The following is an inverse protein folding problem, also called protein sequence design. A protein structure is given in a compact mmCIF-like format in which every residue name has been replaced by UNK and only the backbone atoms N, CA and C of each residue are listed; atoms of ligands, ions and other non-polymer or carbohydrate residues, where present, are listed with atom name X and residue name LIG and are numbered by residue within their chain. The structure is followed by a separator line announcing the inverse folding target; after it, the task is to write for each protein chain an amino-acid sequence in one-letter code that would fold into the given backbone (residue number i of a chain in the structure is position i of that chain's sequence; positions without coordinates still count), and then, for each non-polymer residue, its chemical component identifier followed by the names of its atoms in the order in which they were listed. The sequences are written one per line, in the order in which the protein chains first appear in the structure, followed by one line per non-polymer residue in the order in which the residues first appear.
data_IF_184225094473
#
_entry.id   IF_184225094473
#
_cell.length_a   1.000
_cell.length_b   1.000
_cell.length_c   1.000
_cell.angle_alpha   90.00
_cell.angle_beta   90.00
_cell.angle_gamma   90.00
#
_symmetry.space_group_name_H-M   'P 1'
#
loop_
_entity.id
_entity.type
_entity.pdbx_description
1 polymer ?
#
# COMPACT_ATOMS: atom_id res chain seq x y z
N UNK A 1 31.55 -26.51 4.14
CA UNK A 1 31.32 -27.03 5.08
C UNK A 1 30.03 -25.78 5.34
N UNK A 2 28.63 -25.81 5.27
CA UNK A 2 27.60 -24.81 6.15
C UNK A 2 27.34 -24.98 7.44
N UNK A 3 27.73 -24.57 8.12
CA UNK A 3 27.85 -24.08 9.58
C UNK A 3 26.80 -23.02 10.52
N UNK A 4 26.18 -23.95 11.14
CA UNK A 4 24.32 -22.34 11.05
C UNK A 4 24.74 -21.21 11.03
N UNK A 5 25.95 -20.88 11.70
CA UNK A 5 26.51 -18.97 12.13
C UNK A 5 26.83 -18.74 10.07
N UNK A 6 27.24 -19.53 9.28
CA UNK A 6 27.33 -18.79 8.24
C UNK A 6 25.67 -18.89 7.32
N UNK A 7 25.13 -20.16 7.61
CA UNK A 7 23.73 -19.81 7.06
C UNK A 7 22.89 -18.82 7.85
N UNK A 8 23.06 -18.42 9.16
CA UNK A 8 22.22 -17.36 9.30
C UNK A 8 22.83 -16.16 8.70
N UNK A 9 24.00 -16.06 8.47
CA UNK A 9 24.57 -14.70 8.17
C UNK A 9 24.10 -14.49 6.31
N UNK A 10 24.12 -15.78 5.74
CA UNK A 10 23.42 -15.76 4.63
C UNK A 10 21.72 -15.43 4.53
N UNK A 11 21.41 -15.88 5.43
CA UNK A 11 20.01 -16.13 5.48
C UNK A 11 19.66 -14.29 5.49
N UNK A 12 20.10 -14.00 6.91
CA UNK A 12 19.81 -12.61 6.77
C UNK A 12 20.28 -11.41 5.59
N UNK A 13 20.83 -12.06 4.78
CA UNK A 13 21.72 -11.13 3.54
C UNK A 13 20.19 -11.28 2.69
N UNK A 14 19.57 -12.61 2.27
CA UNK A 14 18.69 -12.85 1.45
C UNK A 14 17.18 -12.18 2.10
N UNK A 15 17.08 -12.28 3.01
CA UNK A 15 15.94 -11.62 3.41
C UNK A 15 15.73 -9.87 3.69
N UNK A 16 17.47 -9.18 3.49
CA UNK A 16 17.39 -7.97 3.10
C UNK A 16 16.93 -7.91 1.61
N UNK A 17 17.65 -8.36 1.06
CA UNK A 17 17.51 -8.57 -0.36
C UNK A 17 16.04 -8.23 -0.83
N UNK A 18 15.51 -9.41 -0.02
CA UNK A 18 13.81 -9.86 -0.65
C UNK A 18 12.94 -8.46 -0.05
N UNK A 19 13.17 -7.69 1.11
CA UNK A 19 12.95 -6.55 1.82
C UNK A 19 12.97 -5.53 0.88
N UNK A 20 14.49 -5.11 0.16
CA UNK A 20 14.36 -4.34 -1.25
C UNK A 20 13.38 -4.40 -1.96
N UNK A 21 13.45 -5.62 -2.49
CA UNK A 21 12.68 -6.17 -3.55
C UNK A 21 11.50 -5.94 -3.44
N UNK A 22 10.38 -6.22 -2.35
CA UNK A 22 9.40 -5.93 -2.14
C UNK A 22 9.14 -4.61 -1.91
N UNK A 23 9.86 -3.47 -1.29
CA UNK A 23 9.50 -2.30 -1.38
C UNK A 23 9.94 -1.65 -3.27
N UNK A 24 10.67 -2.10 -4.26
CA UNK A 24 10.49 -1.74 -5.36
C UNK A 24 9.28 -2.52 -6.08
N UNK A 25 8.61 -3.81 -5.97
CA UNK A 25 7.55 -4.52 -6.36
C UNK A 25 6.50 -3.49 -6.11
N UNK A 26 6.17 -3.15 -4.56
CA UNK A 26 5.11 -2.16 -4.25
C UNK A 26 4.85 -0.63 -4.87
N UNK A 27 5.70 -0.11 -5.08
CA UNK A 27 6.02 0.92 -5.79
C UNK A 27 5.33 1.02 -7.41
N UNK A 28 5.37 -0.63 -8.03
CA UNK A 28 4.89 -0.57 -9.53
C UNK A 28 3.25 -0.34 -9.61
N UNK A 29 2.88 -0.62 -8.12
CA UNK A 29 1.20 -0.55 -8.26
C UNK A 29 0.86 1.30 -7.51
N UNK A 30 1.89 2.31 -7.57
CA UNK A 30 1.59 3.68 -7.49
C UNK A 30 0.41 4.20 -8.38
N UNK A 31 -0.87 4.63 -7.69
CA UNK A 31 -1.56 4.89 -8.61
C UNK A 31 -1.78 6.34 -8.72
N UNK A 32 -1.43 7.33 -9.97
CA UNK A 32 -1.80 8.46 -10.34
C UNK A 32 -2.74 8.84 -10.92
N UNK A 33 -3.67 9.97 -10.84
CA UNK A 33 -4.57 10.51 -11.23
C UNK A 33 -5.91 9.68 -10.93
N UNK A 34 -6.21 8.83 -9.93
CA UNK A 34 -7.19 8.39 -9.60
C UNK A 34 -8.46 9.12 -8.72
N UNK A 35 -9.18 9.02 -9.53
CA UNK A 35 -10.55 9.53 -8.04
C UNK A 35 -10.83 8.22 -7.11
N UNK A 36 -10.67 9.17 -5.89
CA UNK A 36 -11.56 8.30 -4.78
C UNK A 36 -12.67 8.89 -4.88
N UNK A 37 -14.12 7.88 -4.09
CA UNK A 37 -15.69 8.07 -4.24
C UNK A 37 -15.51 7.90 -3.03
N UNK A 38 -16.82 8.94 -2.47
CA UNK A 38 -17.18 8.07 -0.97
C UNK A 38 -18.08 7.37 -1.30
N UNK A 39 -17.93 5.87 -0.15
CA UNK A 39 -18.93 5.08 0.31
C UNK A 39 -20.12 5.63 0.68
N UNK A 40 -21.08 5.16 -0.09
CA UNK A 40 -22.59 5.19 0.03
C UNK A 40 -23.16 4.70 1.38
N UNK A 41 -22.71 4.36 1.68
CA UNK A 41 -22.78 3.65 3.82
C UNK A 41 -22.39 4.36 4.58
N UNK A 42 -21.14 4.64 4.53
CA UNK A 42 -19.98 4.97 5.35
C UNK A 42 -19.49 5.97 4.79
N UNK A 43 -20.18 7.56 5.22
CA UNK A 43 -19.31 8.53 4.35
C UNK A 43 -18.38 9.10 5.19
N UNK A 44 -17.89 8.08 6.07
CA UNK A 44 -16.68 8.64 6.33
C UNK A 44 -15.31 7.71 5.81
N UNK A 45 -15.54 6.95 4.83
CA UNK A 45 -14.80 5.42 4.26
C UNK A 45 -14.76 6.34 2.69
N UNK A 46 -13.80 6.65 1.90
CA UNK A 46 -13.58 6.48 0.72
C UNK A 46 -13.16 5.36 -0.22
N UNK A 47 -13.26 4.87 -1.70
CA UNK A 47 -13.39 3.90 -1.92
C UNK A 47 -12.25 4.31 -3.08
N UNK A 48 -11.40 3.35 -3.55
CA UNK A 48 -10.28 3.86 -4.39
C UNK A 48 -10.59 2.38 -5.18
N UNK A 49 -10.34 2.56 -6.27
CA UNK A 49 -10.45 1.59 -7.58
C UNK A 49 -9.31 1.16 -7.87
N UNK A 50 -8.80 -0.01 -7.46
CA UNK A 50 -7.69 -1.32 -7.64
C UNK A 50 -7.68 -2.07 -8.15
N UNK A 51 -6.94 -2.22 -9.53
CA UNK A 51 -7.60 -2.80 -10.25
C UNK A 51 -6.26 -4.19 -10.42
N UNK A 52 -6.40 -5.44 -9.81
CA UNK A 52 -5.30 -6.24 -9.77
C UNK A 52 -5.58 -6.61 -7.76
N UNK A 53 -6.04 -5.85 -7.22
CA UNK A 53 -6.34 -5.84 -5.40
C UNK A 53 -7.11 -7.78 -5.11
N UNK A 54 -8.15 -7.76 -5.76
CA UNK A 54 -8.55 -9.07 -5.87
C UNK A 54 -7.47 -10.37 -6.02
N UNK A 55 -6.04 -10.15 -6.72
CA UNK A 55 -5.50 -11.52 -7.31
C UNK A 55 -4.39 -11.17 -6.06
N UNK A 56 -4.50 -10.64 -4.66
CA UNK A 56 -2.93 -10.51 -4.04
C UNK A 56 -1.97 -9.43 -4.62
N UNK A 57 -2.31 -8.61 -5.86
CA UNK A 57 -1.60 -8.15 -6.35
C UNK A 57 -1.52 -6.50 -6.46
N UNK A 58 -1.65 -5.69 -5.67
CA UNK A 58 -0.14 -6.07 -4.64
C UNK A 58 -1.33 -6.73 -3.18
N UNK A 59 -0.45 -7.00 -2.37
CA UNK A 59 -0.79 -7.47 -1.12
C UNK A 59 -1.65 -6.65 0.00
N UNK A 60 -2.70 -6.22 -0.34
CA UNK A 60 -3.35 -5.06 0.62
C UNK A 60 -4.50 -5.97 1.36
N UNK A 61 -4.09 -5.68 2.32
CA UNK A 61 -4.79 -6.14 3.83
C UNK A 61 -5.86 -5.20 4.36
N UNK A 62 -6.34 -5.51 5.62
CA UNK A 62 -7.46 -4.73 6.29
C UNK A 62 -6.34 -4.52 7.13
N UNK A 63 -5.75 -3.04 7.97
CA UNK A 63 -5.14 -2.39 8.12
C UNK A 63 -4.03 -1.91 8.18
N UNK A 64 -3.64 -1.75 6.34
CA UNK A 64 -2.75 -1.53 6.00
C UNK A 64 -2.82 0.21 5.92
N UNK A 65 -2.06 0.84 5.85
CA UNK A 65 -1.59 2.40 5.47
C UNK A 65 -1.26 2.68 4.20
N UNK A 66 -1.70 3.37 3.34
CA UNK A 66 -1.54 4.01 2.02
C UNK A 66 -1.32 5.35 2.21
N UNK A 67 -0.44 6.33 2.26
CA UNK A 67 -0.08 7.76 1.45
C UNK A 67 -0.92 7.50 0.19
N UNK A 68 -1.64 8.69 0.65
CA UNK A 68 -2.29 9.71 -0.65
C UNK A 68 -1.89 10.73 -0.56
N UNK A 69 -1.70 11.55 -1.88
CA UNK A 69 -1.65 12.98 -2.16
C UNK A 69 -2.78 13.26 -3.40
N UNK A 70 -2.93 14.47 -3.04
CA UNK A 70 -4.03 15.30 -4.01
C UNK A 70 -3.36 15.54 -5.16
N UNK A 71 -3.89 14.78 -6.54
CA UNK A 71 -2.59 14.85 -7.55
C UNK A 71 -2.58 16.20 -8.33
N UNK A 72 -3.79 17.20 -8.09
CA UNK A 72 -3.55 18.53 -8.27
C UNK A 72 -2.59 19.81 -6.92
N UNK A 73 -2.04 19.00 -6.26
CA UNK A 73 -1.42 19.53 -5.23
C UNK A 73 0.32 20.17 -5.70
N UNK A 74 0.35 21.71 -5.78
CA UNK A 74 1.50 22.10 -5.82
C UNK A 74 1.54 23.17 -4.76
N UNK A 75 1.20 22.79 -3.35
CA UNK A 75 1.72 23.83 -2.25
C UNK A 75 3.00 23.00 -2.01
N UNK A 76 3.67 23.81 -0.87
CA UNK A 76 4.78 23.26 -0.64
C UNK A 76 4.45 23.84 0.94
N UNK A 77 4.93 22.86 2.28
CA UNK A 77 5.73 21.76 1.67
C UNK A 77 3.73 20.42 1.26
N UNK A 78 4.24 19.51 0.59
CA UNK A 78 3.32 18.36 -0.77
C UNK A 78 2.86 17.92 0.87
N UNK A 79 0.91 17.73 0.92
CA UNK A 79 0.51 17.12 2.25
C UNK A 79 -0.17 16.06 1.58
N UNK A 80 0.97 15.05 2.21
CA UNK A 80 0.48 13.54 2.26
C UNK A 80 -1.12 13.35 3.45
N UNK A 81 -1.74 12.16 2.90
CA UNK A 81 -2.75 12.36 4.01
C UNK A 81 -2.82 10.41 3.90
N UNK A 82 -2.77 10.13 5.33
CA UNK A 82 -2.61 8.58 5.75
C UNK A 82 -4.20 8.05 5.81
N UNK A 83 -4.19 6.84 5.03
CA UNK A 83 -5.61 6.25 4.86
C UNK A 83 -5.31 4.82 4.88
N UNK A 84 -6.13 4.45 6.05
CA UNK A 84 -6.13 3.07 6.40
C UNK A 84 -7.42 2.23 5.79
N UNK A 85 -6.49 0.81 5.26
CA UNK A 85 -7.45 -0.02 4.78
C UNK A 85 -8.66 -0.60 5.35
N UNK A 86 -10.09 -0.29 5.49
CA UNK A 86 -10.69 -0.76 6.14
C UNK A 86 -11.41 -2.39 6.08
N UNK A 87 -11.88 -2.32 4.18
CA UNK A 87 -12.16 -3.50 3.83
C UNK A 87 -11.83 -3.47 2.22
N UNK A 88 -11.26 -4.68 2.23
CA UNK A 88 -10.47 -5.35 0.79
C UNK A 88 -11.77 -5.65 0.00
N UNK A 89 -12.08 -5.36 -1.42
CA UNK A 89 -13.14 -5.89 -2.38
C UNK A 89 -12.91 -6.06 -3.41
N UNK A 90 -12.96 -6.77 -4.23
CA UNK A 90 -12.31 -7.48 -5.99
C UNK A 90 -11.55 -6.68 -6.58
N UNK A 91 -11.59 -5.13 -6.89
CA UNK A 91 -11.38 -4.06 -7.74
C UNK A 91 -11.22 -3.15 -7.18
N UNK A 92 -11.59 -3.07 -5.84
CA UNK A 92 -11.84 -1.63 -4.81
C UNK A 92 -11.39 -1.79 -3.38
N UNK A 93 -10.46 -0.90 -2.71
CA UNK A 93 -10.42 -0.73 -1.00
C UNK A 93 -11.27 0.29 -0.64
N UNK A 94 -11.55 -0.29 0.07
CA UNK A 94 -12.22 1.13 1.49
C UNK A 94 -10.79 1.79 2.48
N UNK A 95 -11.06 2.70 2.15
CA UNK A 95 -10.01 3.44 3.00
C UNK A 95 -10.97 4.74 4.01
N UNK A 96 -10.35 4.62 5.36
CA UNK A 96 -10.70 5.23 6.35
C UNK A 96 -9.40 6.49 6.54
N UNK A 97 -9.28 7.66 6.55
CA UNK A 97 -8.62 8.94 7.11
C UNK A 97 -9.00 8.95 8.32
N UNK A 98 -7.36 9.11 9.27
CA UNK A 98 -8.23 9.65 10.90
C UNK A 98 -7.40 11.07 10.08
N UNK A 99 -8.44 12.02 11.13
CA UNK A 99 -7.94 13.84 11.23
C UNK A 99 -6.81 13.76 11.66
#
# INVERSE_FOLDING_TARGET
QLCMKNYAERFHLLLHLEEIQMEVDIKKYDLYGKTMTLDKSDKRLLILKVPGVAENRPSVLRGDKLNVRLSGDKSQPITVYEGYVHRVELDRVKLGFSK
#
